data_IF_569841582192
#
_entry.id   IF_569841582192
#
_cell.length_a   1.000
_cell.length_b   1.000
_cell.length_c   1.000
_cell.angle_alpha   90.00
_cell.angle_beta   90.00
_cell.angle_gamma   90.00
#
_symmetry.space_group_name_H-M   'P 1'
#
loop_
_entity.id
_entity.type
_entity.pdbx_description
1 polymer ?
#
# COMPACT_ATOMS: atom_id res chain seq x y z
N UNK A 1 -6.70 16.14 -1.14
CA UNK A 1 -6.01 15.15 -0.45
C UNK A 1 -4.23 16.22 -0.75
N UNK A 2 -4.00 16.38 0.40
CA UNK A 2 -1.92 16.69 0.46
C UNK A 2 -1.24 15.48 0.60
N UNK A 3 -0.08 15.90 -0.38
CA UNK A 3 1.03 15.03 -0.76
C UNK A 3 1.61 14.18 0.20
N UNK A 4 1.41 14.23 1.59
CA UNK A 4 1.82 13.46 2.98
C UNK A 4 0.91 12.49 2.73
N UNK A 5 -0.63 12.42 2.58
CA UNK A 5 -0.90 11.25 2.01
C UNK A 5 -1.11 10.34 1.55
N UNK A 6 -0.42 10.63 0.20
CA UNK A 6 -0.20 9.87 -0.68
C UNK A 6 1.05 9.30 -0.72
N UNK A 7 2.26 9.68 -0.06
CA UNK A 7 3.31 9.39 0.45
C UNK A 7 2.94 8.61 1.06
N UNK A 8 1.88 8.23 2.35
CA UNK A 8 1.54 7.50 3.36
C UNK A 8 1.17 6.10 2.74
N UNK A 9 0.28 6.23 1.76
CA UNK A 9 -0.49 4.94 0.61
C UNK A 9 0.80 4.70 0.34
N UNK A 10 1.59 5.06 -0.29
CA UNK A 10 2.69 4.33 -0.79
C UNK A 10 3.65 3.68 -0.16
N UNK A 11 4.15 4.49 1.06
CA UNK A 11 4.95 3.68 2.20
C UNK A 11 4.24 2.22 2.54
N UNK A 12 3.16 2.76 3.22
CA UNK A 12 2.40 1.44 3.82
C UNK A 12 2.16 0.24 2.74
N UNK A 13 1.73 0.89 1.47
CA UNK A 13 1.63 -0.48 0.28
C UNK A 13 2.61 -0.78 0.48
N UNK A 14 4.01 -0.06 0.29
CA UNK A 14 5.41 -0.87 -0.25
C UNK A 14 5.58 -2.00 0.91
N UNK A 15 5.03 -1.37 2.35
CA UNK A 15 5.56 -2.45 3.44
C UNK A 15 4.59 -3.91 3.28
N UNK A 16 3.01 -3.31 3.71
CA UNK A 16 2.69 -4.45 3.52
C UNK A 16 3.22 -5.18 2.32
N UNK A 17 3.42 -5.06 1.29
CA UNK A 17 3.64 -6.07 -0.10
C UNK A 17 4.94 -6.65 0.59
N UNK A 18 5.70 -5.62 0.51
CA UNK A 18 7.14 -6.36 0.86
C UNK A 18 7.06 -7.39 1.66
N UNK A 19 6.24 -7.52 3.02
CA UNK A 19 6.15 -8.70 3.80
C UNK A 19 5.30 -9.80 3.06
N UNK A 20 4.22 -9.43 2.51
CA UNK A 20 3.73 -10.57 1.71
C UNK A 20 4.68 -11.01 0.73
N UNK A 21 5.82 -10.52 -0.01
CA UNK A 21 6.63 -11.12 -1.17
C UNK A 21 7.46 -12.14 -0.09
N UNK A 22 8.41 -11.02 0.97
CA UNK A 22 9.79 -11.82 1.32
C UNK A 22 9.37 -12.56 2.82
N UNK A 23 7.88 -12.75 3.39
CA UNK A 23 7.79 -13.45 4.32
C UNK A 23 7.00 -14.90 3.85
N UNK A 24 6.68 -15.37 2.33
CA UNK A 24 5.85 -15.89 1.92
C UNK A 24 4.06 -16.09 2.30
N UNK A 25 3.82 -14.81 2.46
CA UNK A 25 2.84 -14.35 3.65
C UNK A 25 2.49 -14.99 4.96
N UNK A 26 2.99 -15.06 5.18
CA UNK A 26 3.27 -14.95 6.94
C UNK A 26 2.48 -13.96 7.57
N UNK A 27 0.84 -15.07 7.94
CA UNK A 27 -0.35 -13.62 7.95
C UNK A 27 -0.09 -12.84 9.64
N UNK A 28 0.97 -13.49 10.16
CA UNK A 28 0.79 -12.75 11.67
C UNK A 28 2.11 -11.41 11.21
N UNK A 29 2.87 -11.78 9.92
CA UNK A 29 3.71 -10.79 9.56
C UNK A 29 3.13 -9.42 8.74
N UNK A 30 2.15 -10.16 7.64
CA UNK A 30 1.47 -8.84 7.07
C UNK A 30 0.89 -8.11 8.11
N UNK A 31 0.25 -9.11 9.07
CA UNK A 31 -0.84 -8.08 9.73
C UNK A 31 -0.11 -7.13 10.92
N UNK A 32 1.05 -7.43 11.16
CA UNK A 32 1.37 -6.58 12.07
C UNK A 32 2.18 -5.31 11.00
N UNK A 33 2.65 -5.67 9.84
CA UNK A 33 2.85 -4.29 9.06
C UNK A 33 1.36 -3.85 8.37
N UNK A 34 0.39 -4.55 8.20
CA UNK A 34 -0.43 -3.69 8.38
C UNK A 34 -1.09 -2.87 8.89
N UNK A 35 -1.04 -3.24 10.21
CA UNK A 35 -1.81 -2.03 12.07
C UNK A 35 -0.46 -1.42 12.00
N UNK A 36 0.87 -1.63 11.21
CA UNK A 36 1.62 -0.32 11.52
C UNK A 36 1.16 0.71 10.68
N UNK A 37 1.54 0.34 9.22
CA UNK A 37 0.89 1.56 7.92
C UNK A 37 -0.26 2.18 8.59
N UNK A 38 -1.47 1.60 8.86
CA UNK A 38 -2.95 2.16 9.68
C UNK A 38 -2.39 3.05 10.62
N UNK A 39 -1.34 2.99 11.91
CA UNK A 39 -0.82 3.62 13.36
C UNK A 39 -0.16 4.69 12.69
N UNK A 40 0.96 4.04 11.68
CA UNK A 40 1.72 5.48 11.37
C UNK A 40 0.91 6.84 10.56
N UNK A 41 -0.18 6.09 9.37
CA UNK A 41 -1.10 6.62 9.03
C UNK A 41 -1.94 7.93 9.82
N UNK A 42 -2.47 7.77 11.11
CA UNK A 42 -3.09 8.36 11.86
C UNK A 42 -4.11 9.19 11.14
N UNK A 43 -5.34 8.99 10.40
CA UNK A 43 -6.20 9.87 10.08
C UNK A 43 -5.32 10.76 8.67
N UNK A 44 -3.99 10.82 8.80
CA UNK A 44 -3.33 11.94 7.44
C UNK A 44 -3.03 11.16 6.53
N UNK A 45 -3.95 10.35 6.15
CA UNK A 45 -4.22 8.99 4.95
C UNK A 45 -5.66 8.51 5.18
N UNK A 46 -6.16 8.48 3.45
CA UNK A 46 -7.63 7.14 3.83
C UNK A 46 -7.56 6.79 4.42
N UNK A 47 -6.10 5.75 4.80
CA UNK A 47 -5.71 4.51 5.23
C UNK A 47 -6.18 3.35 4.65
N UNK A 48 -5.90 3.15 3.60
CA UNK A 48 -7.23 1.86 2.66
C UNK A 48 -5.62 0.51 2.34
N UNK A 49 -4.54 1.50 1.85
CA UNK A 49 -2.91 0.23 1.34
C UNK A 49 -3.26 -0.88 0.71
N UNK A 50 -4.44 -0.75 0.39
CA UNK A 50 -5.26 -1.65 -0.88
C UNK A 50 -6.25 -1.46 -2.12
N UNK A 51 -6.14 -1.26 -3.17
CA UNK A 51 -7.34 -1.08 -3.86
C UNK A 51 -8.34 -1.34 -3.91
N UNK A 52 -8.87 -2.66 -3.50
CA UNK A 52 -10.44 -2.34 -3.04
C UNK A 52 -10.97 -2.44 -2.02
N UNK A 53 -10.12 -1.65 -1.15
CA UNK A 53 -10.40 -0.96 -0.12
C UNK A 53 -11.17 0.93 -0.59
N UNK A 54 -10.35 1.48 -1.41
CA UNK A 54 -10.21 2.56 -2.56
C UNK A 54 -11.48 2.14 -2.84
N UNK A 55 -11.66 1.36 -3.92
CA UNK A 55 -13.00 1.13 -4.88
C UNK A 55 -14.23 0.81 -4.22
N UNK A 56 -13.99 -0.11 -2.93
CA UNK A 56 -15.22 0.02 -2.10
C UNK A 56 -15.96 1.51 -1.15
N UNK A 57 -14.63 2.09 -1.01
CA UNK A 57 -15.33 3.51 -0.48
C UNK A 57 -16.04 4.23 -1.52
N UNK A 58 -15.02 4.58 -3.26
CA UNK A 58 -15.51 4.86 -3.65
C UNK A 58 -17.18 4.73 -4.40
N UNK A 59 -17.37 3.58 -4.45
CA UNK A 59 -18.69 2.71 -4.74
C UNK A 59 -19.97 3.46 -3.26
N UNK A 60 -19.09 3.21 -2.05
CA UNK A 60 -20.17 4.03 -1.40
C UNK A 60 -19.93 5.48 -0.91
N UNK A 61 -19.75 6.32 -2.18
CA UNK A 61 -19.81 7.97 -2.47
C UNK A 61 -18.89 8.44 -1.35
N UNK A 62 -18.25 7.73 -0.32
CA UNK A 62 -17.37 8.23 0.78
C UNK A 62 -15.83 8.93 0.13
N UNK A 63 -15.87 8.71 -1.05
CA UNK A 63 -14.12 9.59 -1.70
C UNK A 63 -14.72 9.53 -3.02
N UNK A 64 -13.95 10.69 -3.78
CA UNK A 64 -14.35 11.18 -5.00
C UNK A 64 -13.36 11.07 -5.95
N UNK A 65 -14.29 10.77 -7.29
CA UNK A 65 -13.37 9.66 -8.48
C UNK A 65 -11.85 10.19 -8.33
N UNK A 66 -11.20 11.66 -8.34
CA UNK A 66 -9.83 12.15 -8.32
C UNK A 66 -9.22 11.71 -7.34
N UNK A 67 -9.61 11.25 -6.04
CA UNK A 67 -9.11 10.88 -4.74
C UNK A 67 -8.94 9.63 -4.73
N UNK A 68 -9.42 9.02 -5.63
CA UNK A 68 -9.59 7.41 -5.74
C UNK A 68 -8.66 7.24 -6.61
N UNK A 69 -8.64 7.54 -7.85
CA UNK A 69 -7.28 7.76 -8.79
C UNK A 69 -6.15 8.08 -7.97
N UNK A 70 -5.84 9.02 -7.38
CA UNK A 70 -4.52 9.48 -6.90
C UNK A 70 -4.43 8.28 -5.95
N UNK A 71 -5.35 7.54 -5.10
CA UNK A 71 -5.01 6.69 -3.79
C UNK A 71 -4.40 5.34 -4.61
N UNK A 72 -5.14 5.32 -5.62
CA UNK A 72 -4.89 3.58 -6.57
C UNK A 72 -3.64 3.91 -7.10
N UNK A 73 -2.76 5.44 -7.76
CA UNK A 73 -1.96 5.30 -8.34
C UNK A 73 -0.83 5.37 -7.17
N UNK A 74 -0.71 5.59 -6.37
CA UNK A 74 0.12 5.47 -5.22
C UNK A 74 0.29 4.49 -4.69
N UNK A 75 -0.39 3.54 -4.36
CA UNK A 75 -0.48 1.66 -4.06
C UNK A 75 -0.15 1.26 -5.32
N UNK A 76 -0.52 1.23 -6.13
CA UNK A 76 0.43 0.92 -7.58
C UNK A 76 1.80 1.02 -7.55
N UNK A 77 2.28 2.49 -7.33
CA UNK A 77 3.78 2.42 -7.38
C UNK A 77 4.27 1.73 -6.29
N UNK A 78 3.59 1.69 -5.11
CA UNK A 78 4.37 1.56 -3.82
C UNK A 78 4.58 -0.71 -4.06
N UNK A 79 3.74 -0.96 -4.32
CA UNK A 79 3.43 -2.46 -4.94
C UNK A 79 4.51 -2.73 -6.14
N UNK A 80 4.69 -2.12 -7.08
CA UNK A 80 5.42 -1.89 -8.37
C UNK A 80 7.03 -1.86 -7.90
N UNK A 81 7.02 -0.90 -6.88
CA UNK A 81 8.54 -0.88 -6.10
C UNK A 81 9.08 -2.09 -6.19
N UNK A 82 8.26 -3.07 -4.78
CA UNK A 82 8.78 -4.16 -4.19
C UNK A 82 8.74 -5.33 -5.77
N UNK A 83 7.75 -5.12 -6.65
CA UNK A 83 8.00 -6.32 -7.57
C UNK A 83 9.44 -5.79 -8.70
N UNK A 84 10.10 -4.52 -8.53
CA UNK A 84 11.00 -4.39 -9.22
C UNK A 84 12.33 -4.84 -8.42
N UNK A 85 12.51 -4.52 -7.21
CA UNK A 85 12.86 -5.13 -5.39
C UNK A 85 13.05 -6.74 -5.55
N UNK A 86 11.90 -7.27 -5.59
CA UNK A 86 12.20 -8.84 -6.29
C UNK A 86 12.58 -9.29 -6.86
N UNK A 87 12.15 -8.86 -8.12
CA UNK A 87 12.81 -9.20 -9.28
C UNK A 87 14.69 -9.00 -9.50
N UNK A 88 14.55 -8.15 -8.79
CA UNK A 88 16.41 -7.58 -8.97
C UNK A 88 16.62 -8.41 -7.95
N UNK A 89 16.64 -8.53 -6.86
CA UNK A 89 17.17 -10.02 -6.16
C UNK A 89 17.15 -10.93 -6.74
N UNK A 90 16.26 -11.98 -7.65
CA UNK A 90 16.30 -13.03 -8.30
C UNK A 90 17.46 -13.09 -9.14
N UNK A 91 17.89 -11.99 -9.67
CA UNK A 91 18.70 -11.90 -11.03
C UNK A 91 19.88 -11.54 -10.84
N UNK A 92 20.53 -10.82 -9.33
CA UNK A 92 21.54 -11.11 -8.56
C UNK A 92 22.31 -12.40 -7.95
N UNK A 93 21.38 -13.47 -7.83
CA UNK A 93 21.51 -14.67 -7.71
C UNK A 93 22.38 -15.09 -6.21
N UNK A 94 21.69 -14.63 -5.35
CA UNK A 94 21.75 -15.01 -3.69
C UNK A 94 20.01 -15.57 -3.26
#
# INVERSE_FOLDING_TARGET
MMPHGLLLEYMGTLLITASLFFTHANPIVVGLAYMSALFIADGKSDGFFTPLGVLVQHMLGRIGSTASLKLLVAQAAGAFSVVLLYKGRRLTGH
#
